data_IF_233209178707
#
_entry.id   IF_233209178707
#
_cell.length_a   1.000
_cell.length_b   1.000
_cell.length_c   1.000
_cell.angle_alpha   90.00
_cell.angle_beta   90.00
_cell.angle_gamma   90.00
#
_symmetry.space_group_name_H-M   'P 1'
#
loop_
_entity.id
_entity.type
_entity.pdbx_description
1 polymer ?
#
# COMPACT_ATOMS: atom_id res chain seq x y z
N UNK A 1 -5.37 1.82 -18.21
CA UNK A 1 -4.14 2.33 -19.35
C UNK A 1 -4.92 1.70 -20.65
N UNK A 2 -5.23 0.43 -20.99
CA UNK A 2 -5.18 -0.03 -21.94
C UNK A 2 -6.53 -0.10 -22.93
N UNK A 3 -7.77 0.24 -22.02
CA UNK A 3 -9.14 1.11 -22.87
C UNK A 3 -8.29 2.34 -23.44
N UNK A 4 -7.68 3.07 -23.31
CA UNK A 4 -7.70 4.23 -24.08
C UNK A 4 -7.00 4.29 -24.98
N UNK A 5 -6.08 3.01 -25.26
CA UNK A 5 -5.35 2.37 -26.56
C UNK A 5 -6.24 2.13 -27.36
N UNK A 6 -7.02 0.69 -26.64
CA UNK A 6 -8.39 0.59 -28.07
C UNK A 6 -9.64 1.30 -28.41
N UNK A 7 -9.53 2.81 -27.58
CA UNK A 7 -10.61 3.46 -28.08
C UNK A 7 -9.88 4.40 -29.04
N UNK A 8 -8.40 4.83 -28.89
CA UNK A 8 -7.47 5.27 -30.09
C UNK A 8 -7.03 4.46 -31.36
N UNK A 9 -7.02 3.15 -30.93
CA UNK A 9 -7.18 2.14 -32.13
C UNK A 9 -8.50 2.07 -33.36
N UNK A 10 -9.71 2.02 -32.70
CA UNK A 10 -11.09 2.04 -33.15
C UNK A 10 -11.32 3.19 -34.10
N UNK A 11 -10.38 4.46 -33.35
CA UNK A 11 -10.92 5.49 -33.83
C UNK A 11 -9.92 6.23 -34.41
N UNK A 12 -8.75 5.37 -35.32
CA UNK A 12 -8.17 5.49 -36.11
C UNK A 12 -8.34 4.75 -37.23
N UNK A 13 -9.04 3.71 -37.12
CA UNK A 13 -9.61 2.27 -38.03
C UNK A 13 -10.97 3.17 -38.96
N UNK A 14 -11.62 3.71 -37.92
CA UNK A 14 -12.73 4.90 -38.41
C UNK A 14 -12.59 5.84 -39.14
N UNK A 15 -11.27 6.44 -39.08
CA UNK A 15 -11.07 7.40 -40.21
C UNK A 15 -10.36 7.09 -41.34
N UNK A 16 -9.63 5.98 -40.99
CA UNK A 16 -9.24 5.60 -42.43
C UNK A 16 -9.76 4.70 -43.13
N UNK A 17 -11.27 4.10 -42.62
CA UNK A 17 -12.46 3.44 -43.91
C UNK A 17 -12.95 4.99 -44.35
N UNK A 18 -13.17 6.03 -44.00
CA UNK A 18 -13.47 7.37 -44.48
C UNK A 18 -12.77 7.87 -45.83
N UNK A 19 -11.42 7.93 -45.88
CA UNK A 19 -10.69 8.16 -46.85
C UNK A 19 -10.52 7.41 -47.93
N UNK A 20 -11.43 6.38 -48.16
CA UNK A 20 -11.38 5.34 -49.52
C UNK A 20 -12.75 5.70 -50.31
N UNK A 21 -13.60 6.52 -49.97
CA UNK A 21 -14.85 6.76 -51.39
C UNK A 21 -14.94 7.61 -51.80
N UNK A 22 -13.65 8.59 -52.53
CA UNK A 22 -13.70 9.45 -53.49
C UNK A 22 -13.99 9.00 -54.79
N UNK A 23 -15.47 8.87 -54.66
CA UNK A 23 -15.96 9.00 -56.21
C UNK A 23 -17.23 9.49 -56.70
N UNK A 24 -17.15 10.54 -57.30
CA UNK A 24 -18.37 11.40 -57.60
C UNK A 24 -19.68 10.80 -57.84
N UNK A 25 -20.46 10.98 -56.66
CA UNK A 25 -22.00 10.76 -57.36
C UNK A 25 -22.48 11.61 -56.62
N UNK A 26 -23.57 12.79 -57.19
CA UNK A 26 -24.39 13.73 -55.85
C UNK A 26 -25.54 13.35 -56.68
N UNK A 27 -25.61 12.34 -55.90
CA UNK A 27 -27.65 11.87 -55.10
C UNK A 27 -27.54 12.15 -54.18
N UNK A 28 -28.89 12.69 -54.03
CA UNK A 28 -28.70 13.47 -53.11
C UNK A 28 -29.17 12.90 -51.39
N UNK A 29 -29.43 11.80 -52.22
CA UNK A 29 -29.58 10.53 -51.27
C UNK A 29 -28.88 9.72 -50.42
N UNK A 30 -27.27 10.24 -50.63
CA UNK A 30 -25.88 9.67 -50.30
C UNK A 30 -25.87 10.43 -49.17
N UNK A 31 -25.62 11.66 -49.64
CA UNK A 31 -25.56 13.43 -48.70
C UNK A 31 -26.19 13.33 -47.69
N UNK A 32 -27.83 13.05 -47.57
CA UNK A 32 -28.66 12.86 -46.75
C UNK A 32 -28.23 11.49 -45.41
N UNK A 33 -27.95 10.56 -46.03
CA UNK A 33 -27.41 9.42 -45.34
C UNK A 33 -26.38 9.91 -44.67
N UNK A 34 -24.78 10.26 -45.10
CA UNK A 34 -23.88 11.29 -44.28
C UNK A 34 -24.51 11.87 -43.17
N UNK A 35 -25.29 12.79 -43.69
CA UNK A 35 -26.25 14.15 -42.60
C UNK A 35 -26.32 13.25 -41.44
N UNK A 36 -27.22 11.97 -41.81
CA UNK A 36 -27.94 11.47 -40.64
C UNK A 36 -27.10 10.28 -39.96
N UNK A 37 -25.70 9.74 -40.50
CA UNK A 37 -25.03 9.27 -39.89
C UNK A 37 -24.09 10.13 -38.68
N UNK A 38 -23.67 11.01 -39.75
CA UNK A 38 -23.03 12.17 -38.55
C UNK A 38 -23.72 12.72 -36.61
N UNK A 39 -25.27 12.83 -37.70
CA UNK A 39 -25.77 13.46 -36.12
C UNK A 39 -26.34 12.25 -35.54
N UNK A 40 -26.22 10.36 -35.51
CA UNK A 40 -26.31 9.75 -34.94
C UNK A 40 -24.95 9.41 -34.51
N UNK A 41 -23.95 9.59 -34.51
CA UNK A 41 -22.45 9.51 -34.13
C UNK A 41 -22.12 10.77 -33.02
N UNK A 42 -23.10 12.05 -33.19
CA UNK A 42 -23.40 12.89 -32.10
C UNK A 42 -23.94 12.82 -30.95
N UNK A 43 -24.92 12.58 -31.60
CA UNK A 43 -25.91 11.67 -30.54
C UNK A 43 -25.28 10.96 -29.37
N UNK A 44 -24.40 9.88 -30.04
CA UNK A 44 -24.15 8.67 -29.58
C UNK A 44 -23.11 9.43 -28.35
N UNK A 45 -22.13 10.17 -28.86
CA UNK A 45 -20.84 10.69 -28.48
C UNK A 45 -21.85 11.92 -27.02
N UNK A 46 -22.98 12.30 -27.09
CA UNK A 46 -23.55 13.23 -25.99
C UNK A 46 -23.61 12.44 -25.07
N UNK A 47 -24.53 11.16 -25.48
CA UNK A 47 -25.13 10.20 -24.39
C UNK A 47 -23.92 8.99 -23.64
N UNK A 48 -22.74 8.83 -24.41
CA UNK A 48 -21.53 8.30 -23.75
C UNK A 48 -20.99 9.17 -22.53
N UNK A 49 -20.89 10.62 -23.04
CA UNK A 49 -20.52 11.47 -22.07
C UNK A 49 -21.23 12.14 -20.93
N UNK A 50 -22.98 12.00 -20.88
CA UNK A 50 -23.67 11.86 -19.73
C UNK A 50 -23.33 10.70 -18.88
N UNK A 51 -23.64 9.51 -19.70
CA UNK A 51 -23.24 8.28 -19.15
C UNK A 51 -21.77 8.38 -18.25
N UNK A 52 -20.62 8.59 -18.68
CA UNK A 52 -19.44 8.55 -18.06
C UNK A 52 -19.44 10.00 -17.11
N UNK A 53 -20.03 11.20 -16.98
CA UNK A 53 -20.52 11.84 -16.07
C UNK A 53 -21.37 11.26 -14.65
N UNK A 54 -21.84 10.56 -15.43
CA UNK A 54 -23.26 9.84 -14.20
C UNK A 54 -22.12 9.04 -13.17
N UNK A 55 -21.86 8.14 -14.06
CA UNK A 55 -20.57 7.37 -13.37
C UNK A 55 -19.42 7.69 -12.48
N UNK A 56 -18.83 9.05 -13.32
CA UNK A 56 -17.50 9.96 -12.55
C UNK A 56 -18.62 10.09 -11.00
N UNK A 57 -19.45 10.93 -11.03
CA UNK A 57 -20.38 11.38 -10.00
C UNK A 57 -20.70 10.66 -9.31
N UNK A 58 -21.43 9.11 -9.29
CA UNK A 58 -21.37 8.11 -8.53
C UNK A 58 -20.34 7.35 -8.18
N UNK A 59 -18.76 7.50 -8.77
CA UNK A 59 -17.80 7.48 -7.82
C UNK A 59 -17.41 8.13 -7.28
N UNK A 60 -17.04 9.50 -7.02
CA UNK A 60 -17.29 10.50 -6.47
C UNK A 60 -17.95 10.57 -5.35
N UNK A 61 -19.51 10.40 -5.25
CA UNK A 61 -20.13 10.57 -4.16
C UNK A 61 -20.15 9.25 -3.41
N UNK A 62 -19.96 8.26 -4.14
CA UNK A 62 -19.36 6.83 -2.90
C UNK A 62 -18.49 6.70 -2.39
N UNK A 63 -17.33 7.33 -2.73
CA UNK A 63 -15.67 7.75 -2.13
C UNK A 63 -15.38 8.74 -1.53
N UNK A 64 -16.11 9.72 -2.28
CA UNK A 64 -15.58 11.28 -1.42
C UNK A 64 -16.21 11.22 -0.47
N UNK A 65 -15.98 11.49 0.91
CA UNK A 65 -16.54 11.95 1.98
C UNK A 65 -16.96 13.88 1.47
N UNK A 66 -18.48 13.97 2.60
CA UNK A 66 -19.34 14.94 2.00
C UNK A 66 -18.01 15.98 2.97
N UNK A 67 -17.19 15.83 4.04
CA UNK A 67 -16.53 17.27 4.44
C UNK A 67 -15.28 17.23 3.70
N UNK A 68 -14.60 18.22 3.12
CA UNK A 68 -13.57 18.64 1.93
C UNK A 68 -11.99 18.22 2.82
N UNK A 69 -12.08 18.90 4.27
CA UNK A 69 -11.30 18.32 5.54
C UNK A 69 -10.61 16.99 4.59
N UNK A 70 -11.65 15.94 5.21
CA UNK A 70 -11.46 14.54 4.77
C UNK A 70 -11.07 14.25 3.61
N UNK A 71 -11.45 14.61 2.66
CA UNK A 71 -10.99 14.35 1.35
C UNK A 71 -9.55 14.72 0.74
N UNK A 72 -8.97 15.95 1.76
CA UNK A 72 -7.65 16.62 1.14
C UNK A 72 -6.84 15.68 2.52
N UNK A 73 -6.86 14.31 3.38
CA UNK A 73 -6.20 13.94 4.05
C UNK A 73 -6.51 12.46 3.66
N UNK A 74 -7.12 12.49 2.85
CA UNK A 74 -7.38 10.79 2.19
C UNK A 74 -7.39 10.54 0.79
N UNK A 75 -6.37 10.10 -0.11
CA UNK A 75 -6.56 9.93 -1.28
C UNK A 75 -7.03 8.73 -1.90
N UNK A 76 -7.80 8.74 -2.68
CA UNK A 76 -8.51 7.69 -3.37
C UNK A 76 -8.61 7.14 -4.35
N UNK A 77 -7.29 7.32 -4.87
CA UNK A 77 -6.62 6.71 -5.75
C UNK A 77 -5.41 5.81 -5.12
N UNK A 78 -5.09 4.76 -5.02
CA UNK A 78 -4.08 4.01 -4.85
C UNK A 78 -2.78 3.85 -5.89
N UNK A 79 -2.12 4.28 -5.86
CA UNK A 79 -0.70 3.98 -6.55
C UNK A 79 -0.21 2.94 -6.10
N UNK A 80 -0.27 1.63 -6.74
CA UNK A 80 0.01 0.18 -6.98
C UNK A 80 1.91 0.23 -7.20
N UNK A 81 2.26 0.86 -7.90
CA UNK A 81 3.87 0.90 -8.30
C UNK A 81 4.55 1.24 -7.58
N UNK A 82 3.85 2.18 -6.63
CA UNK A 82 4.78 2.71 -5.51
C UNK A 82 5.40 1.35 -4.32
N UNK A 83 6.44 1.33 -4.04
CA UNK A 83 7.21 -0.04 -3.45
C UNK A 83 7.33 0.15 -2.18
N UNK A 84 6.49 -0.82 -1.24
CA UNK A 84 6.36 -0.91 -0.19
C UNK A 84 7.37 -1.40 0.74
N UNK A 85 8.07 -2.85 0.49
CA UNK A 85 8.90 -3.97 1.05
C UNK A 85 10.30 -3.26 0.40
N UNK A 86 11.13 -2.02 1.18
CA UNK A 86 12.48 -1.63 0.81
C UNK A 86 13.27 -2.53 1.52
N UNK A 87 14.46 -2.68 1.54
CA UNK A 87 15.62 -2.81 2.48
C UNK A 87 16.03 -1.45 3.88
N UNK A 88 15.16 -0.24 3.36
CA UNK A 88 15.19 0.64 4.13
C UNK A 88 14.07 0.52 5.27
N UNK A 89 13.17 -0.11 4.65
CA UNK A 89 11.91 -0.37 5.88
C UNK A 89 12.17 -1.52 6.44
N UNK A 90 12.67 -2.48 5.99
CA UNK A 90 12.86 -3.40 6.95
C UNK A 90 14.24 -3.49 8.03
N UNK A 91 15.25 -3.00 7.45
CA UNK A 91 16.21 -1.99 8.30
C UNK A 91 15.60 -1.39 9.70
N UNK A 92 15.06 -0.38 9.01
CA UNK A 92 14.41 0.57 10.72
C UNK A 92 13.33 0.16 11.02
N UNK A 93 12.00 -0.80 10.54
CA UNK A 93 11.78 -1.73 11.08
C UNK A 93 12.04 -2.81 12.08
N UNK A 94 13.07 -3.24 12.11
CA UNK A 94 13.63 -4.32 12.79
C UNK A 94 14.44 -3.22 13.82
N UNK A 95 15.13 -2.34 13.40
CA UNK A 95 15.68 -1.51 14.82
C UNK A 95 14.83 -1.41 15.70
N UNK A 96 13.61 -0.33 15.20
CA UNK A 96 12.53 0.01 16.05
C UNK A 96 11.70 -1.29 17.19
N UNK A 97 12.02 -2.17 16.11
CA UNK A 97 10.79 -3.56 16.58
C UNK A 97 12.16 -4.04 18.15
N UNK A 98 13.44 -4.12 17.70
CA UNK A 98 14.32 -4.38 18.63
C UNK A 98 13.97 -3.53 20.24
N UNK A 99 13.96 -2.13 19.63
CA UNK A 99 14.28 -0.91 20.67
C UNK A 99 12.89 -1.22 21.73
N UNK A 100 11.73 -1.20 20.84
CA UNK A 100 10.37 -1.47 21.81
C UNK A 100 10.05 -2.93 22.38
N UNK A 101 11.26 -4.00 22.06
CA UNK A 101 10.72 -5.14 22.61
C UNK A 101 11.34 -5.01 23.84
N UNK A 102 13.14 -4.33 23.40
CA UNK A 102 13.53 -4.07 24.80
C UNK A 102 13.15 -3.49 26.09
N UNK A 103 12.34 -2.11 25.50
CA UNK A 103 11.02 -1.37 26.45
C UNK A 103 10.43 -2.12 27.02
N UNK A 104 9.44 -2.98 26.40
CA UNK A 104 7.96 -3.68 26.56
C UNK A 104 9.36 -4.89 27.65
N UNK A 105 9.86 -5.47 27.40
CA UNK A 105 10.51 -6.54 28.05
C UNK A 105 10.85 -6.19 29.45
N UNK A 106 11.66 -5.04 29.32
CA UNK A 106 12.17 -4.06 30.42
C UNK A 106 11.03 -3.61 31.47
N UNK A 107 10.09 -2.90 31.19
CA UNK A 107 8.91 -2.20 31.64
C UNK A 107 7.98 -3.38 32.47
N UNK A 108 7.96 -4.60 31.60
CA UNK A 108 6.82 -5.58 31.90
C UNK A 108 7.34 -6.37 33.38
N UNK A 109 8.54 -6.82 33.86
CA UNK A 109 9.03 -6.90 34.91
C UNK A 109 8.92 -6.16 36.21
N UNK A 110 8.94 -4.69 35.71
CA UNK A 110 8.49 -3.51 37.11
C UNK A 110 7.35 -3.87 38.15
N UNK A 111 7.74 -4.08 38.68
CA UNK A 111 6.52 -3.70 40.06
C UNK A 111 4.92 -3.20 40.13
N UNK A 112 5.41 -2.16 38.92
CA UNK A 112 4.35 -1.18 38.06
C UNK A 112 4.12 -1.51 36.91
N UNK A 113 3.55 -2.31 36.10
CA UNK A 113 4.09 -2.41 34.86
C UNK A 113 3.85 -1.33 34.66
N UNK A 114 4.40 -0.84 33.33
CA UNK A 114 4.16 0.77 32.37
C UNK A 114 3.66 -0.17 30.73
N UNK A 115 2.94 0.55 30.25
CA UNK A 115 2.24 0.19 28.80
C UNK A 115 2.89 0.81 28.01
N UNK A 116 3.64 0.23 26.96
CA UNK A 116 4.42 1.04 26.08
C UNK A 116 3.72 0.98 24.45
N UNK A 117 3.40 2.29 24.57
CA UNK A 117 2.69 2.82 23.50
C UNK A 117 3.35 3.03 22.18
N UNK A 118 2.63 2.54 21.27
CA UNK A 118 3.33 2.55 19.81
C UNK A 118 3.49 3.83 19.05
N UNK A 119 2.32 4.62 19.27
CA UNK A 119 2.51 5.91 18.93
C UNK A 119 3.64 6.75 18.92
N UNK A 120 4.36 6.43 19.63
CA UNK A 120 5.71 7.25 20.16
C UNK A 120 6.53 6.97 18.94
N UNK A 121 6.60 4.79 18.64
CA UNK A 121 7.90 4.97 17.53
C UNK A 121 7.26 5.11 16.08
N UNK A 122 5.85 5.14 16.12
CA UNK A 122 5.24 5.78 15.08
C UNK A 122 5.59 7.09 14.68
N UNK A 123 6.10 7.82 15.62
CA UNK A 123 5.99 9.78 15.35
C UNK A 123 7.70 9.70 15.47
N UNK A 124 8.38 8.93 15.48
CA UNK A 124 9.75 9.00 15.05
C UNK A 124 9.93 8.09 13.94
N UNK A 125 9.43 6.96 13.49
CA UNK A 125 9.80 6.53 12.25
C UNK A 125 9.51 7.60 11.08
N UNK A 126 8.68 8.67 10.77
CA UNK A 126 8.43 9.87 10.23
C UNK A 126 9.72 10.78 9.61
N UNK A 127 10.60 10.96 10.58
CA UNK A 127 11.76 11.73 10.27
C UNK A 127 12.96 11.15 10.45
N UNK A 128 12.56 10.21 11.12
CA UNK A 128 13.98 8.59 11.33
C UNK A 128 13.92 8.49 9.65
N UNK A 129 12.82 7.90 9.17
CA UNK A 129 12.62 7.32 7.91
C UNK A 129 12.99 8.41 6.97
N UNK A 130 12.99 9.48 6.76
CA UNK A 130 13.11 11.05 6.00
C UNK A 130 14.67 11.05 5.79
N UNK A 131 15.09 11.31 7.47
CA UNK A 131 16.31 11.27 7.23
C UNK A 131 17.20 10.21 7.10
N UNK A 132 16.72 9.13 6.90
CA UNK A 132 17.44 7.96 6.42
C UNK A 132 17.27 7.69 4.75
N UNK A 133 16.19 8.25 4.08
CA UNK A 133 16.46 8.75 2.50
C UNK A 133 17.18 9.53 2.34
N UNK A 134 17.44 10.42 3.17
CA UNK A 134 18.46 11.51 2.38
C UNK A 134 20.15 11.12 2.61
N UNK A 135 20.37 10.46 3.78
CA UNK A 135 21.92 9.35 4.16
C UNK A 135 22.12 8.32 3.41
N UNK A 136 20.94 7.92 2.39
CA UNK A 136 21.62 6.57 1.61
C UNK A 136 22.03 6.85 0.56
N UNK A 137 22.86 6.53 -0.03
CA UNK A 137 23.11 6.68 -1.27
C UNK A 137 21.84 6.32 -2.35
N UNK A 138 21.73 7.10 -3.56
CA UNK A 138 21.20 5.93 -4.58
C UNK A 138 22.03 5.01 -5.17
N UNK A 139 22.34 3.85 -4.78
CA UNK A 139 23.11 2.67 -5.37
C UNK A 139 21.50 2.03 -6.10
N UNK A 140 21.73 1.20 -6.89
CA UNK A 140 20.97 0.06 -7.46
C UNK A 140 22.02 -1.09 -7.20
N UNK A 141 21.85 -1.82 -6.30
CA UNK A 141 22.46 -2.94 -6.52
C UNK A 141 21.95 -4.31 -6.77
N UNK A 142 22.90 -4.86 -7.90
CA UNK A 142 22.62 -5.75 -8.88
C UNK A 142 23.06 -7.26 -7.80
N UNK A 143 21.80 -7.55 -7.08
CA UNK A 143 22.15 -9.40 -6.50
C UNK A 143 21.64 -9.99 -7.87
N UNK A 144 22.78 -10.99 -8.38
CA UNK A 144 22.45 -11.61 -8.95
C UNK A 144 21.46 -11.17 -10.48
N UNK A 145 20.06 -12.06 -10.47
CA UNK A 145 18.82 -11.39 -11.32
C UNK A 145 18.12 -10.69 -10.65
N UNK A 146 18.19 -10.27 -9.50
CA UNK A 146 17.25 -9.04 -8.60
C UNK A 146 18.42 -7.99 -8.61
N UNK A 147 17.59 -6.92 -9.51
CA UNK A 147 17.53 -5.29 -9.19
C UNK A 147 17.31 -4.76 -7.86
N UNK A 148 18.16 -4.54 -6.87
CA UNK A 148 17.24 -3.73 -5.26
C UNK A 148 17.97 -2.33 -5.59
N UNK A 149 16.97 -1.61 -5.62
CA UNK A 149 17.54 -0.31 -5.31
C UNK A 149 17.33 0.56 -3.91
N UNK A 150 18.58 0.49 -3.39
CA UNK A 150 18.34 0.99 -1.73
C UNK A 150 17.74 2.09 -1.49
N UNK A 151 17.96 3.12 -2.36
CA UNK A 151 17.20 4.58 -2.32
C UNK A 151 15.88 4.40 -3.35
N UNK A 152 14.44 3.83 -3.24
CA UNK A 152 14.00 4.03 -4.53
C UNK A 152 13.12 5.69 -4.26
N UNK A 153 13.54 6.49 -3.56
CA UNK A 153 13.10 8.27 -3.32
C UNK A 153 12.39 8.49 -2.68
N UNK A 154 11.63 8.93 -1.74
CA UNK A 154 11.65 10.02 -0.97
C UNK A 154 10.38 8.99 -0.07
N UNK A 155 11.05 9.08 1.16
CA UNK A 155 9.65 7.85 2.22
C UNK A 155 8.08 7.89 2.23
N UNK A 156 7.81 6.75 1.89
CA UNK A 156 6.77 6.99 1.20
C UNK A 156 5.56 6.51 2.30
N UNK A 157 4.17 6.86 2.48
CA UNK A 157 3.03 6.18 3.52
C UNK A 157 3.19 4.92 3.58
N UNK A 158 2.93 4.26 2.24
CA UNK A 158 3.42 2.75 2.54
C UNK A 158 4.62 2.27 3.54
N UNK A 159 5.49 2.87 3.30
CA UNK A 159 7.00 2.58 4.21
C UNK A 159 6.35 2.59 5.47
N UNK A 160 5.54 3.88 5.72
CA UNK A 160 5.64 4.17 6.82
C UNK A 160 4.65 3.21 7.39
N UNK A 161 3.74 3.08 7.24
CA UNK A 161 2.58 2.17 7.20
C UNK A 161 2.93 0.68 7.54
N UNK A 162 4.28 -0.24 6.92
CA UNK A 162 4.64 -1.08 7.03
C UNK A 162 5.42 -1.16 8.23
N UNK A 163 6.22 -0.05 8.87
CA UNK A 163 7.12 -0.15 9.86
C UNK A 163 5.75 0.06 11.13
N UNK A 164 5.11 0.56 11.05
CA UNK A 164 4.21 0.86 12.05
C UNK A 164 3.05 -0.11 12.36
N UNK A 165 2.63 -1.04 11.29
CA UNK A 165 2.46 -2.77 11.41
C UNK A 165 3.29 -3.52 11.98
N UNK A 166 4.45 -3.59 11.56
CA UNK A 166 5.80 -4.32 12.61
C UNK A 166 5.84 -4.07 14.16
N UNK A 167 5.68 -2.92 13.88
CA UNK A 167 5.42 -2.41 15.95
C UNK A 167 4.49 -2.53 16.69
N UNK A 168 3.29 -2.47 15.86
CA UNK A 168 2.08 -3.50 16.85
C UNK A 168 1.70 -4.81 16.75
N UNK A 169 2.77 -5.67 15.76
CA UNK A 169 2.71 -6.68 15.77
C UNK A 169 3.78 -7.44 17.18
N UNK A 170 4.83 -5.95 17.77
CA UNK A 170 5.96 -6.59 18.65
C UNK A 170 5.98 -5.69 20.01
N UNK A 171 4.76 -5.09 20.26
CA UNK A 171 4.59 -3.58 21.28
C UNK A 171 4.26 -4.61 22.60
N UNK A 172 3.62 -5.57 22.64
CA UNK A 172 3.57 -6.92 24.03
C UNK A 172 4.69 -7.56 23.98
N UNK A 173 5.08 -7.98 25.49
CA UNK A 173 6.30 -8.53 25.99
C UNK A 173 5.45 -10.23 25.65
N UNK A 174 6.07 -11.40 25.50
CA UNK A 174 5.79 -12.35 24.68
C UNK A 174 5.02 -13.40 26.17
N UNK A 175 3.96 -13.90 26.27
CA UNK A 175 3.43 -14.26 27.65
C UNK A 175 4.18 -15.56 27.85
N UNK A 176 4.56 -16.40 27.18
CA UNK A 176 5.63 -17.72 27.26
C UNK A 176 7.20 -17.09 28.38
N UNK A 177 6.99 -16.01 28.38
CA UNK A 177 8.16 -15.28 29.22
C UNK A 177 8.17 -15.57 30.31
N UNK A 178 6.75 -15.03 31.02
CA UNK A 178 5.97 -15.18 32.02
C UNK A 178 6.16 -16.63 32.92
N UNK A 179 5.47 -17.15 31.75
CA UNK A 179 5.43 -18.67 32.33
C UNK A 179 6.29 -19.37 32.61
N UNK A 180 8.38 -19.42 31.54
CA UNK A 180 9.17 -19.76 31.71
C UNK A 180 10.39 -18.99 32.79
N UNK A 181 9.44 -17.79 33.30
CA UNK A 181 10.14 -17.37 34.68
C UNK A 181 9.65 -17.52 35.96
N UNK A 182 8.43 -17.98 36.20
CA UNK A 182 7.34 -18.62 36.88
C UNK A 182 8.05 -19.91 37.24
N UNK A 183 8.22 -20.31 35.97
CA UNK A 183 8.45 -22.13 36.31
C UNK A 183 10.11 -21.88 37.27
N UNK A 184 10.81 -21.21 36.93
CA UNK A 184 11.84 -21.00 37.49
C UNK A 184 11.67 -20.31 39.00
N UNK A 185 11.08 -19.44 39.01
CA UNK A 185 11.14 -18.49 40.60
C UNK A 185 10.21 -19.65 41.56
N UNK A 186 9.60 -20.31 41.14
CA UNK A 186 8.49 -21.31 41.72
C UNK A 186 8.49 -22.58 42.08
N UNK A 187 9.46 -23.29 40.85
CA UNK A 187 9.46 -24.68 40.82
C UNK A 187 11.45 -25.16 40.93
N UNK A 188 12.13 -23.68 41.20
CA UNK A 188 13.32 -23.86 41.26
C UNK A 188 13.93 -24.80 40.14
N UNK A 189 13.40 -25.05 38.90
CA UNK A 189 14.04 -25.86 37.36
C UNK A 189 13.88 -24.64 36.74
N UNK A 190 15.40 -24.83 36.21
CA UNK A 190 16.24 -24.44 34.71
C UNK A 190 15.31 -24.85 33.54
N UNK A 191 14.66 -24.37 33.13
CA UNK A 191 14.92 -24.69 30.90
C UNK A 191 16.22 -24.49 30.49
N UNK A 192 16.62 -25.17 29.65
CA UNK A 192 17.79 -25.19 28.33
C UNK A 192 17.73 -23.77 27.74
N UNK A 193 18.29 -22.97 27.77
CA UNK A 193 18.16 -21.93 26.97
C UNK A 193 17.02 -21.95 25.19
N UNK A 194 17.51 -23.08 24.86
CA UNK A 194 17.41 -23.04 23.74
C UNK A 194 15.41 -23.66 23.65
N UNK A 195 15.12 -24.63 24.55
CA UNK A 195 13.60 -25.20 24.64
C UNK A 195 13.40 -23.68 25.39
N UNK A 196 13.70 -22.72 26.06
CA UNK A 196 12.62 -21.74 26.24
C UNK A 196 12.90 -21.02 25.50
N UNK A 197 13.85 -20.71 24.18
CA UNK A 197 13.71 -20.02 22.91
C UNK A 197 12.62 -20.21 22.07
N UNK A 198 12.72 -21.51 21.97
CA UNK A 198 11.82 -22.18 20.90
C UNK A 198 9.79 -22.22 21.22
N UNK A 199 10.07 -22.33 22.94
CA UNK A 199 8.44 -21.92 23.85
C UNK A 199 8.32 -20.58 22.94
N UNK A 200 8.87 -19.59 23.47
CA UNK A 200 8.69 -18.15 23.42
C UNK A 200 8.46 -18.26 21.66
N UNK A 201 9.08 -18.80 21.13
CA UNK A 201 9.32 -18.47 19.26
C UNK A 201 7.29 -19.12 18.81
N UNK A 202 7.12 -20.35 19.19
CA UNK A 202 6.15 -21.27 19.10
C UNK A 202 4.99 -20.53 19.78
N UNK A 203 4.58 -19.60 20.58
CA UNK A 203 3.86 -18.94 21.34
C UNK A 203 3.50 -17.79 20.48
N UNK A 204 4.35 -17.01 20.18
CA UNK A 204 4.36 -16.11 19.01
C UNK A 204 3.47 -16.29 17.64
N UNK A 205 4.03 -17.39 17.22
CA UNK A 205 3.72 -17.73 16.00
C UNK A 205 2.48 -18.31 16.13
N UNK A 206 1.79 -19.65 17.24
CA UNK A 206 0.42 -19.65 17.31
C UNK A 206 -0.61 -18.32 17.93
N UNK A 207 0.37 -17.14 17.58
CA UNK A 207 -0.78 -15.69 18.01
C UNK A 207 -0.93 -15.57 17.01
N UNK A 208 0.08 -15.19 16.08
CA UNK A 208 -0.22 -14.70 14.56
C UNK A 208 -0.99 -16.03 13.82
N UNK A 209 -1.08 -17.40 13.75
CA UNK A 209 -1.42 -18.47 13.12
C UNK A 209 -3.23 -18.44 13.59
N UNK A 210 -3.20 -18.28 14.53
CA UNK A 210 -4.88 -18.22 15.40
C UNK A 210 -5.55 -16.77 14.95
N UNK A 211 -4.67 -16.14 14.94
CA UNK A 211 -5.29 -14.51 14.67
C UNK A 211 -5.98 -14.45 12.97
N UNK A 212 -5.57 -15.39 12.43
CA UNK A 212 -6.00 -14.99 11.00
C UNK A 212 -5.64 -13.50 10.29
N UNK A 213 -5.20 -12.94 10.88
CA UNK A 213 -4.00 -12.06 10.13
C UNK A 213 -2.74 -11.93 9.40
#
# INVERSE_FOLDING_TARGET
MAVKSKVLELSSISIQHSTNHDTSTSDPRIEKENYLDELRMNQLNIKADSLLRDTLATFNCIFQSPYEAVNASVQIINDDKMPYLTFRTLFMGLLLTIIVSILSATFSFRRYPLNTDVVIFQLISMPLGKLMAHLLPQKTFQLYKWKFSLNNGPFNVKEHSLITAMLYANVDTAYAIYQVTALQIFYGESISFAAGLFLVISSRMLGFGMAGE
#
